data_IF_886728002373
#
_entry.id   IF_886728002373
#
_cell.length_a   1.000
_cell.length_b   1.000
_cell.length_c   1.000
_cell.angle_alpha   90.00
_cell.angle_beta   90.00
_cell.angle_gamma   90.00
#
_symmetry.space_group_name_H-M   'P 1'
#
loop_
_entity.id
_entity.type
_entity.pdbx_description
1 polymer ?
#
# COMPACT_ATOMS: atom_id res chain seq x y z
N UNK A 1 20.81 -81.48 -29.60
CA UNK A 1 20.00 -81.57 -27.92
C UNK A 1 19.82 -80.31 -27.47
N UNK A 2 18.23 -80.10 -26.94
CA UNK A 2 17.99 -78.79 -25.80
C UNK A 2 18.95 -77.81 -25.88
N UNK A 3 18.32 -76.29 -26.38
CA UNK A 3 17.06 -75.35 -25.66
C UNK A 3 17.66 -74.40 -24.39
N UNK A 4 18.33 -73.46 -24.31
CA UNK A 4 17.49 -72.25 -23.67
C UNK A 4 17.55 -70.85 -24.37
N UNK A 5 16.60 -70.51 -23.91
CA UNK A 5 16.12 -69.09 -24.72
C UNK A 5 15.62 -67.92 -23.19
N UNK A 6 16.34 -67.52 -22.37
CA UNK A 6 16.49 -66.75 -21.46
C UNK A 6 18.01 -65.16 -21.82
N UNK A 7 17.92 -64.12 -21.63
CA UNK A 7 17.27 -63.22 -21.51
C UNK A 7 16.86 -61.60 -22.35
N UNK A 8 16.63 -61.59 -22.78
CA UNK A 8 15.53 -59.87 -23.73
C UNK A 8 14.85 -59.59 -22.17
N UNK A 9 15.34 -58.51 -21.44
CA UNK A 9 14.68 -57.48 -21.13
C UNK A 9 15.13 -56.52 -20.44
N UNK A 10 15.01 -55.33 -20.01
CA UNK A 10 15.20 -53.98 -19.34
C UNK A 10 16.93 -53.52 -19.98
N UNK A 11 17.04 -52.19 -20.14
CA UNK A 11 16.97 -50.65 -19.80
C UNK A 11 17.14 -49.93 -21.00
N UNK A 12 16.93 -48.77 -21.43
CA UNK A 12 15.81 -47.69 -20.91
C UNK A 12 15.25 -46.83 -22.40
N UNK A 13 14.41 -46.86 -22.43
CA UNK A 13 14.10 -45.65 -23.48
C UNK A 13 14.82 -43.89 -22.65
N UNK A 14 15.34 -42.98 -23.94
CA UNK A 14 16.30 -42.44 -23.60
C UNK A 14 15.31 -41.25 -23.97
N UNK A 15 14.28 -40.34 -23.22
CA UNK A 15 13.67 -39.34 -23.49
C UNK A 15 14.60 -38.28 -23.60
N UNK A 16 14.06 -37.26 -24.78
CA UNK A 16 14.52 -35.67 -24.99
C UNK A 16 14.19 -34.95 -24.38
N UNK A 17 13.67 -34.75 -23.37
CA UNK A 17 13.21 -33.61 -22.91
C UNK A 17 13.55 -32.04 -22.73
N UNK A 18 12.71 -31.68 -23.92
CA UNK A 18 12.91 -30.10 -24.59
C UNK A 18 12.68 -29.10 -23.49
N UNK A 19 13.60 -28.99 -22.50
CA UNK A 19 13.75 -27.82 -21.57
C UNK A 19 13.17 -26.66 -22.27
N UNK A 20 11.86 -26.02 -21.99
CA UNK A 20 11.13 -24.57 -22.27
C UNK A 20 10.90 -24.08 -20.83
N UNK A 21 11.96 -23.38 -20.61
CA UNK A 21 11.97 -22.42 -19.54
C UNK A 21 11.60 -21.42 -20.06
N UNK A 22 10.32 -21.35 -19.39
CA UNK A 22 9.23 -20.10 -19.50
C UNK A 22 9.87 -18.90 -18.87
N UNK A 23 10.37 -17.93 -19.04
CA UNK A 23 10.67 -17.23 -18.49
C UNK A 23 9.88 -15.83 -17.84
N UNK A 24 9.06 -16.31 -16.79
CA UNK A 24 7.80 -15.62 -15.68
C UNK A 24 9.22 -14.20 -15.19
N UNK A 25 9.00 -13.34 -15.73
CA UNK A 25 9.72 -12.21 -15.10
C UNK A 25 7.87 -11.72 -14.08
N UNK A 26 8.37 -11.68 -12.97
CA UNK A 26 7.47 -11.36 -11.86
C UNK A 26 6.94 -10.07 -12.23
N UNK A 27 6.06 -8.88 -12.87
CA UNK A 27 5.98 -7.77 -13.11
C UNK A 27 6.14 -6.83 -11.38
N UNK A 28 7.62 -6.89 -11.12
CA UNK A 28 7.43 -5.89 -10.03
C UNK A 28 6.84 -4.40 -10.21
N UNK A 29 5.72 -4.76 -9.94
CA UNK A 29 4.82 -2.82 -9.87
C UNK A 29 5.88 -2.21 -8.78
N UNK A 30 6.45 -1.17 -9.75
CA UNK A 30 7.09 0.12 -9.00
C UNK A 30 6.33 0.80 -8.13
N UNK A 31 7.04 1.61 -7.01
CA UNK A 31 6.73 2.57 -6.11
C UNK A 31 5.92 3.68 -7.05
N UNK A 32 6.73 3.93 -8.01
CA UNK A 32 5.83 5.22 -8.85
C UNK A 32 4.63 4.57 -9.68
N UNK A 33 4.69 3.64 -9.76
CA UNK A 33 3.00 3.17 -10.33
C UNK A 33 2.08 3.09 -9.15
N UNK A 34 2.31 2.83 -8.09
CA UNK A 34 1.34 3.09 -7.22
C UNK A 34 0.99 4.44 -6.85
N UNK A 35 2.39 5.09 -6.77
CA UNK A 35 1.90 6.60 -6.62
C UNK A 35 1.03 7.68 -7.63
N UNK A 36 0.77 6.69 -8.73
CA UNK A 36 0.37 7.34 -9.94
C UNK A 36 -1.32 6.62 -9.55
N UNK A 37 -1.62 5.48 -9.74
CA UNK A 37 -2.81 4.72 -9.13
C UNK A 37 -3.39 5.43 -7.84
N UNK A 38 -2.29 6.02 -7.23
CA UNK A 38 -2.94 6.64 -5.73
C UNK A 38 -3.37 8.17 -6.47
N UNK A 39 -2.66 8.47 -6.73
CA UNK A 39 -2.70 10.29 -7.46
C UNK A 39 -4.42 9.80 -8.34
N UNK A 40 -4.32 8.83 -9.10
CA UNK A 40 -5.67 8.67 -10.07
C UNK A 40 -6.86 8.37 -9.36
N UNK A 41 -6.75 7.49 -7.88
CA UNK A 41 -7.55 7.34 -6.97
C UNK A 41 -8.13 8.51 -5.88
N UNK A 42 -7.70 9.99 -5.89
CA UNK A 42 -7.62 10.84 -5.10
C UNK A 42 -8.30 11.71 -6.07
N UNK A 43 -7.68 12.03 -7.38
CA UNK A 43 -8.02 13.45 -8.03
C UNK A 43 -9.27 13.48 -8.54
N UNK A 44 -10.25 14.56 -7.87
CA UNK A 44 -11.59 14.34 -8.41
C UNK A 44 -12.46 13.31 -8.07
N UNK A 45 -11.79 12.74 -6.77
CA UNK A 45 -12.34 11.26 -6.34
C UNK A 45 -12.96 11.76 -5.18
N UNK A 46 -12.08 12.27 -4.05
CA UNK A 46 -12.51 12.14 -2.75
C UNK A 46 -12.37 13.93 -2.84
N UNK A 47 -13.18 13.93 -1.20
CA UNK A 47 -13.11 15.32 -1.17
C UNK A 47 -11.83 16.15 -0.24
N UNK A 48 -11.16 17.12 -0.63
CA UNK A 48 -10.36 17.73 0.48
C UNK A 48 -10.56 17.95 1.72
N UNK A 49 -11.80 19.13 1.63
CA UNK A 49 -12.05 19.75 2.59
C UNK A 49 -14.18 19.64 3.22
N UNK A 50 -14.28 20.16 4.28
CA UNK A 50 -15.88 20.02 4.65
C UNK A 50 -17.11 19.94 3.32
N UNK A 51 -16.76 21.46 2.53
CA UNK A 51 -17.38 21.91 1.39
C UNK A 51 -17.58 20.65 0.38
N UNK A 52 -16.76 19.98 0.62
CA UNK A 52 -16.60 18.43 -0.30
C UNK A 52 -15.64 18.69 -1.79
N UNK A 53 -15.16 19.46 -1.96
CA UNK A 53 -14.24 20.49 -3.19
C UNK A 53 -13.34 19.12 -2.96
N UNK A 54 -13.12 18.23 -4.05
CA UNK A 54 -12.73 17.53 -4.69
C UNK A 54 -11.92 17.81 -6.10
N UNK A 55 -11.17 19.08 -6.30
CA UNK A 55 -10.62 19.36 -6.66
C UNK A 55 -9.26 19.79 -6.11
N UNK A 56 -8.40 19.19 -6.01
CA UNK A 56 -7.09 19.17 -5.46
C UNK A 56 -6.21 19.79 -6.04
N UNK A 57 -5.20 20.74 -5.32
CA UNK A 57 -3.97 20.72 -5.90
C UNK A 57 -3.17 19.81 -6.51
N UNK A 58 -2.70 19.43 -7.56
CA UNK A 58 -1.72 18.00 -7.64
C UNK A 58 -0.52 17.76 -7.07
N UNK A 59 -0.29 19.14 -6.28
CA UNK A 59 1.37 18.86 -5.20
C UNK A 59 0.75 18.19 -3.81
N UNK A 60 -0.71 18.41 -3.72
CA UNK A 60 -0.84 18.22 -2.09
C UNK A 60 -1.55 16.66 -2.66
N UNK A 61 -1.88 16.09 -3.32
CA UNK A 61 -2.60 14.33 -3.71
C UNK A 61 -0.75 13.61 -3.95
N UNK A 62 0.48 14.56 -4.51
CA UNK A 62 1.59 13.65 -4.94
C UNK A 62 2.41 13.84 -3.33
N UNK A 63 2.04 14.70 -2.72
CA UNK A 63 2.61 14.27 -0.86
C UNK A 63 1.52 13.69 -0.61
N UNK A 64 0.24 13.39 -0.93
CA UNK A 64 -0.73 12.52 0.06
C UNK A 64 0.01 10.68 -0.38
N UNK A 65 -0.11 10.85 -1.77
CA UNK A 65 0.52 9.33 -2.47
C UNK A 65 1.96 9.04 -2.21
N UNK A 66 2.96 9.67 -1.32
CA UNK A 66 4.45 9.91 -1.08
C UNK A 66 5.00 8.54 -1.04
N UNK A 67 5.27 7.29 -1.99
CA UNK A 67 5.95 6.29 -1.01
C UNK A 67 4.80 4.94 -0.41
N UNK A 68 3.35 5.13 -1.18
CA UNK A 68 2.88 4.04 -1.31
C UNK A 68 2.96 3.00 -2.23
N UNK A 69 2.88 1.94 -1.59
CA UNK A 69 2.64 0.27 -2.38
C UNK A 69 1.56 -0.14 -2.15
N UNK A 70 0.59 0.71 -1.75
CA UNK A 70 -0.93 0.11 -1.42
C UNK A 70 -2.07 1.78 -2.06
N UNK A 71 -2.22 1.86 -3.50
CA UNK A 71 -2.62 3.02 -3.77
C UNK A 71 -4.10 3.52 -3.16
N UNK A 72 -4.69 2.43 -2.27
CA UNK A 72 -6.26 3.12 -1.99
C UNK A 72 -5.75 3.64 -0.29
N UNK A 73 -5.12 3.09 0.04
CA UNK A 73 -4.44 3.13 1.48
C UNK A 73 -4.24 4.54 2.14
N UNK A 74 -3.58 5.58 1.13
CA UNK A 74 -3.68 6.82 1.39
C UNK A 74 -4.66 7.96 1.34
N UNK A 75 -5.84 7.84 0.73
CA UNK A 75 -6.94 8.52 0.46
C UNK A 75 -8.18 7.88 1.70
N UNK A 76 -7.80 6.55 1.68
CA UNK A 76 -8.78 5.93 2.77
C UNK A 76 -8.46 6.09 4.02
N UNK A 77 -6.98 6.68 4.32
CA UNK A 77 -6.63 7.16 5.58
C UNK A 77 -6.89 8.61 5.48
N UNK A 78 -7.02 9.72 4.73
CA UNK A 78 -7.05 11.02 4.82
C UNK A 78 -8.81 10.81 5.03
N UNK A 79 -9.98 9.77 4.31
CA UNK A 79 -11.17 10.42 4.29
C UNK A 79 -11.24 10.18 5.77
N UNK A 80 -10.77 8.62 6.50
CA UNK A 80 -11.00 8.64 8.08
C UNK A 80 -10.61 9.54 8.95
N UNK A 81 -9.85 10.31 8.47
CA UNK A 81 -9.76 11.44 9.68
C UNK A 81 -10.39 12.37 9.58
N UNK A 82 -11.24 13.02 8.50
CA UNK A 82 -11.47 14.34 7.31
C UNK A 82 -12.68 13.91 8.15
N UNK A 83 -13.20 12.80 8.53
CA UNK A 83 -15.24 12.13 8.80
C UNK A 83 -14.85 12.66 10.60
N UNK A 84 -14.13 13.56 10.78
CA UNK A 84 -14.39 14.40 12.12
C UNK A 84 -13.80 13.30 13.58
N UNK A 85 -13.71 12.00 13.06
CA UNK A 85 -13.71 10.88 14.28
C UNK A 85 -12.18 11.18 15.05
N UNK A 86 -11.19 11.23 14.06
CA UNK A 86 -9.88 10.96 15.07
C UNK A 86 -9.58 12.39 15.88
N UNK A 87 -9.54 12.19 17.08
CA UNK A 87 -9.15 13.21 18.30
C UNK A 87 -7.44 13.31 18.39
N UNK A 88 -7.14 14.73 18.20
CA UNK A 88 -5.80 14.79 18.30
C UNK A 88 -5.37 15.84 19.54
N UNK A 89 -6.31 15.79 20.20
CA UNK A 89 -5.78 16.43 22.06
C UNK A 89 -6.25 17.93 21.78
N UNK A 90 -6.73 18.66 21.00
CA UNK A 90 -7.51 19.62 20.70
C UNK A 90 -9.27 19.56 20.52
N UNK A 91 -9.37 18.33 20.31
CA UNK A 91 -10.74 18.27 18.99
C UNK A 91 -10.67 17.06 18.18
N UNK A 92 -11.80 17.10 17.29
CA UNK A 92 -11.99 16.55 16.30
C UNK A 92 -11.85 16.81 15.10
N UNK A 93 -11.95 18.74 14.97
CA UNK A 93 -11.75 19.46 13.73
C UNK A 93 -9.84 19.09 12.85
N UNK A 94 -9.54 19.30 12.24
CA UNK A 94 -8.14 19.35 11.92
C UNK A 94 -7.90 20.23 10.84
N UNK A 95 -7.08 20.51 10.09
CA UNK A 95 -6.44 21.21 9.40
C UNK A 95 -6.37 19.89 8.41
N UNK A 96 -6.75 20.28 6.87
CA UNK A 96 -6.65 19.27 5.68
C UNK A 96 -5.01 19.31 5.54
N UNK A 97 -3.86 19.92 5.63
CA UNK A 97 -2.79 19.68 5.39
C UNK A 97 -1.89 18.76 6.40
N UNK A 98 -2.76 18.89 7.86
CA UNK A 98 -2.24 17.88 8.73
C UNK A 98 -2.76 16.40 8.43
N UNK A 99 -4.11 16.60 7.96
CA UNK A 99 -4.22 15.10 7.45
C UNK A 99 -3.77 14.95 6.69
N UNK A 100 -2.73 15.28 5.13
CA UNK A 100 -1.97 14.87 4.25
C UNK A 100 -0.41 14.74 4.85
N UNK A 101 -0.94 15.17 6.19
CA UNK A 101 1.02 14.85 6.37
C UNK A 101 0.59 13.68 7.64
N UNK A 102 -0.15 13.36 8.12
CA UNK A 102 -0.74 11.91 8.54
C UNK A 102 -0.65 10.66 8.22
N UNK A 103 -1.21 11.07 6.49
CA UNK A 103 -1.62 9.84 5.96
C UNK A 103 -0.66 9.82 4.77
N UNK A 104 0.35 10.24 4.50
CA UNK A 104 1.34 10.55 3.27
C UNK A 104 2.03 9.31 3.32
N UNK A 105 1.84 8.25 2.48
CA UNK A 105 2.36 7.39 1.99
C UNK A 105 1.81 6.26 2.22
N UNK A 106 0.89 6.44 3.22
CA UNK A 106 0.77 5.28 4.58
C UNK A 106 0.11 3.85 3.41
N UNK A 107 0.50 2.66 3.86
CA UNK A 107 0.15 1.07 3.32
C UNK A 107 -1.26 0.44 3.97
N UNK A 108 -1.99 1.09 5.52
CA UNK A 108 -2.80 1.06 6.09
C UNK A 108 -3.01 1.94 6.62
N UNK A 109 -4.50 2.22 6.16
CA UNK A 109 -5.03 3.61 6.72
C UNK A 109 -5.52 3.41 8.29
N UNK A 110 -6.00 2.46 8.67
CA UNK A 110 -6.62 1.98 9.70
C UNK A 110 -5.53 1.51 10.92
N UNK A 111 -4.00 1.42 10.73
CA UNK A 111 -2.90 1.27 11.34
C UNK A 111 -2.18 2.71 11.79
N UNK A 112 -2.06 3.54 10.49
CA UNK A 112 -2.05 4.84 10.71
C UNK A 112 -2.68 5.89 11.30
N UNK A 113 -3.76 5.76 11.29
CA UNK A 113 -4.97 6.36 12.71
C UNK A 113 -5.07 5.70 14.17
N UNK A 114 -4.90 4.19 13.90
CA UNK A 114 -4.99 3.58 15.04
C UNK A 114 -3.54 4.33 16.00
N UNK A 115 -2.60 4.25 15.25
CA UNK A 115 -1.08 4.46 15.82
C UNK A 115 -1.08 5.82 16.28
N UNK A 116 -1.90 6.84 15.49
CA UNK A 116 -1.91 8.24 15.95
C UNK A 116 -2.88 8.91 17.09
N UNK A 117 -3.88 7.91 17.46
CA UNK A 117 -4.92 7.84 18.17
C UNK A 117 -4.22 7.32 19.40
N UNK A 118 -3.51 6.52 19.69
CA UNK A 118 -2.42 5.44 20.81
C UNK A 118 -1.29 6.33 21.14
N UNK A 119 -0.73 7.15 20.42
CA UNK A 119 0.56 8.19 20.43
C UNK A 119 -0.14 9.21 20.96
N UNK A 120 -0.90 9.62 20.94
CA UNK A 120 -1.76 11.08 21.48
C UNK A 120 -2.44 10.76 22.70
N UNK A 121 -3.53 9.47 22.77
CA UNK A 121 -3.45 8.98 24.05
C UNK A 121 -2.78 8.41 25.06
N UNK A 122 -1.38 8.11 24.69
CA UNK A 122 0.09 8.42 25.48
C UNK A 122 0.39 9.30 26.20
N UNK A 123 -0.40 10.68 25.51
CA UNK A 123 0.39 12.12 25.85
C UNK A 123 1.50 12.68 24.85
N UNK A 124 1.68 12.41 23.83
CA UNK A 124 2.62 12.52 22.84
C UNK A 124 2.02 14.10 22.28
N UNK A 125 2.45 14.87 21.91
CA UNK A 125 2.32 15.61 21.15
C UNK A 125 1.64 14.98 19.55
N UNK A 126 0.69 15.83 18.81
CA UNK A 126 0.27 15.41 18.05
C UNK A 126 1.03 15.58 16.66
N UNK A 127 2.03 16.27 16.66
CA UNK A 127 3.34 16.34 15.80
C UNK A 127 4.14 15.46 15.48
N UNK A 128 4.52 15.41 16.86
CA UNK A 128 5.38 14.11 16.86
C UNK A 128 4.87 12.59 16.50
N UNK A 129 3.72 12.70 16.91
CA UNK A 129 2.44 11.86 16.93
C UNK A 129 2.33 11.17 14.98
N UNK A 130 2.66 12.62 14.33
CA UNK A 130 2.38 12.42 13.23
C UNK A 130 3.88 11.35 12.42
N UNK A 131 4.93 12.65 12.85
CA UNK A 131 6.22 11.99 12.69
C UNK A 131 6.99 10.72 12.91
N UNK A 132 6.34 10.34 14.27
CA UNK A 132 6.13 9.16 14.76
C UNK A 132 5.11 7.62 13.93
N UNK A 133 4.21 8.23 13.76
CA UNK A 133 3.26 7.22 12.68
C UNK A 133 3.49 7.07 11.79
N UNK A 134 4.16 8.09 10.90
CA UNK A 134 4.05 7.99 9.20
C UNK A 134 5.44 6.65 9.09
N UNK A 135 6.20 6.86 10.03
CA UNK A 135 7.10 5.32 9.96
C UNK A 135 7.08 3.56 10.05
N UNK A 136 5.28 3.82 11.08
CA UNK A 136 5.47 2.51 11.58
C UNK A 136 4.29 1.58 10.44
N UNK A 137 4.11 2.78 9.25
CA UNK A 137 3.37 1.96 8.33
C UNK A 137 4.32 1.99 7.05
N UNK A 138 5.59 1.64 6.90
CA UNK A 138 6.52 1.85 5.61
C UNK A 138 7.22 0.26 5.65
#
# INVERSE_FOLDING_TARGET
>A
MKISTTIYRLMRLTIAIASIALLFNPLTASASDHESECFNSVQGKIPWNDDKNMNWDPKNVKQLCAGTTKPAEPGACFLSVLDGRVNWGKGITWDWQNIINLCAGSNNAKNTVGCFEQAVGKGLDWRDAILFCQRADK
#
